data_IF_452821877850
#
_entry.id   IF_452821877850
#
_cell.length_a   1.000
_cell.length_b   1.000
_cell.length_c   1.000
_cell.angle_alpha   90.00
_cell.angle_beta   90.00
_cell.angle_gamma   90.00
#
_symmetry.space_group_name_H-M   'P 1'
#
loop_
_entity.id
_entity.type
_entity.pdbx_description
1 polymer ?
#
# COMPACT_ATOMS: atom_id res chain seq x y z
N UNK A 1 9.30 26.56 -13.43
CA UNK A 1 9.34 25.51 -12.00
C UNK A 1 8.53 26.27 -11.50
N UNK A 2 7.21 25.64 -11.01
CA UNK A 2 6.10 25.71 -9.69
C UNK A 2 6.83 25.55 -8.52
N UNK A 3 6.14 26.31 -7.42
CA UNK A 3 6.53 26.08 -5.92
C UNK A 3 5.85 24.72 -5.88
N UNK A 4 6.65 24.24 -4.90
CA UNK A 4 6.09 22.35 -4.65
C UNK A 4 6.87 22.24 -2.97
N UNK A 5 6.24 21.71 -2.39
CA UNK A 5 6.55 20.76 -1.45
C UNK A 5 6.94 19.12 -1.18
N UNK A 6 8.51 18.51 -1.19
CA UNK A 6 8.26 17.45 -0.79
C UNK A 6 8.11 17.03 -0.01
N UNK A 7 7.59 16.14 0.84
CA UNK A 7 7.45 15.59 2.23
C UNK A 7 6.97 13.96 1.99
N UNK A 8 8.25 13.39 2.30
CA UNK A 8 7.76 11.43 2.07
C UNK A 8 8.29 11.12 3.41
N UNK A 9 7.21 10.71 4.57
CA UNK A 9 7.79 10.33 6.26
C UNK A 9 8.03 8.72 6.06
N UNK A 10 7.44 8.66 4.63
CA UNK A 10 7.55 6.58 5.17
C UNK A 10 8.53 6.10 5.31
N UNK A 11 8.89 5.46 6.07
CA UNK A 11 10.80 5.18 6.36
C UNK A 11 10.47 3.17 5.13
N UNK A 12 11.36 3.60 4.57
CA UNK A 12 12.03 2.49 3.29
C UNK A 12 12.59 1.49 3.75
N UNK A 13 12.47 0.40 3.91
CA UNK A 13 13.24 -0.96 3.56
C UNK A 13 13.78 -1.35 2.61
N UNK A 14 14.30 -1.44 1.88
CA UNK A 14 14.81 -2.01 0.82
C UNK A 14 16.08 -3.28 0.84
N UNK A 15 15.65 -4.26 0.40
CA UNK A 15 16.56 -5.60 -0.04
C UNK A 15 16.07 -6.74 0.65
N UNK A 16 16.92 -7.97 0.28
CA UNK A 16 16.36 -9.02 0.69
C UNK A 16 16.60 -9.20 2.31
N UNK A 17 15.79 -9.78 3.05
CA UNK A 17 15.61 -10.48 4.17
C UNK A 17 15.38 -9.11 5.14
N UNK A 18 14.79 -7.87 4.81
CA UNK A 18 14.24 -6.92 5.69
C UNK A 18 13.30 -7.04 6.39
N UNK A 19 12.56 -7.89 6.16
CA UNK A 19 11.10 -8.80 7.52
C UNK A 19 12.08 -8.85 8.73
N UNK A 20 12.97 -8.85 8.95
CA UNK A 20 13.64 -8.92 9.95
C UNK A 20 13.58 -7.75 11.20
N UNK A 21 13.03 -6.70 9.99
CA UNK A 21 12.99 -5.21 10.93
C UNK A 21 11.78 -5.03 11.00
N UNK A 22 10.72 -6.31 10.87
CA UNK A 22 9.32 -5.82 11.07
C UNK A 22 8.84 -5.27 12.18
N UNK A 23 9.21 -6.03 13.32
CA UNK A 23 9.23 -5.75 14.98
C UNK A 23 9.25 -4.69 15.61
N UNK A 24 10.58 -3.73 14.92
CA UNK A 24 10.91 -2.68 15.62
C UNK A 24 9.95 -1.21 14.66
N UNK A 25 9.79 -1.58 13.65
CA UNK A 25 8.67 -0.62 12.68
C UNK A 25 7.34 -0.45 13.25
N UNK A 26 6.30 -1.91 14.03
CA UNK A 26 6.00 -1.88 14.68
C UNK A 26 5.46 -1.64 15.98
N UNK A 27 6.63 -2.15 16.94
CA UNK A 27 6.58 -1.15 18.30
C UNK A 27 6.03 -0.21 18.95
N UNK A 28 6.68 0.43 18.10
CA UNK A 28 6.09 2.05 18.64
C UNK A 28 4.98 2.39 18.66
N UNK A 29 3.79 1.83 17.66
CA UNK A 29 3.04 2.28 17.48
C UNK A 29 1.79 1.17 18.61
N UNK A 30 2.46 -0.01 18.79
CA UNK A 30 1.86 -0.87 20.14
C UNK A 30 1.91 -1.81 19.45
N UNK A 31 1.25 -2.89 20.09
CA UNK A 31 1.47 -4.72 19.93
C UNK A 31 0.39 -5.72 19.33
N UNK A 32 -0.73 -4.75 18.82
CA UNK A 32 -1.52 -5.45 18.39
C UNK A 32 -2.47 -5.01 16.74
N UNK A 33 -2.05 -6.05 16.25
CA UNK A 33 -2.56 -5.34 14.87
C UNK A 33 -3.45 -6.01 14.02
N UNK A 34 -4.10 -5.17 12.77
CA UNK A 34 -5.04 -6.07 11.53
C UNK A 34 -3.62 -6.43 10.89
N UNK A 35 -3.66 -7.91 10.50
CA UNK A 35 -2.76 -8.17 9.23
C UNK A 35 -3.69 -8.26 7.83
N UNK A 36 -3.57 -7.63 6.98
CA UNK A 36 -4.46 -7.26 6.03
C UNK A 36 -3.59 -8.13 4.92
N UNK A 37 -4.08 -8.86 4.09
CA UNK A 37 -3.85 -9.42 3.26
C UNK A 37 -5.26 -10.08 2.24
N UNK A 38 -4.49 -10.80 0.37
CA UNK A 38 -5.14 -10.93 -0.28
C UNK A 38 -5.62 -12.24 -0.11
N UNK A 39 -5.69 -13.22 -1.64
CA UNK A 39 -5.84 -14.37 -1.22
C UNK A 39 -4.65 -15.23 -0.61
N UNK A 40 -4.19 -16.36 -1.12
CA UNK A 40 -3.25 -17.36 -0.72
C UNK A 40 -2.40 -17.27 -1.91
N UNK A 41 -1.62 -15.94 -2.14
CA UNK A 41 -0.60 -16.19 -2.72
C UNK A 41 0.73 -15.92 -1.38
N UNK A 42 0.79 -15.04 -0.75
CA UNK A 42 1.91 -14.93 0.72
C UNK A 42 1.75 -16.08 1.79
N UNK A 43 0.76 -17.58 1.22
CA UNK A 43 0.79 -18.39 2.32
C UNK A 43 1.69 -19.21 1.24
N UNK A 44 1.20 -19.69 0.04
CA UNK A 44 2.05 -20.48 -0.84
C UNK A 44 3.76 -20.04 -0.80
N UNK A 45 3.83 -18.57 -1.20
CA UNK A 45 5.30 -18.58 -0.99
C UNK A 45 6.07 -17.84 0.15
N UNK A 46 5.81 -18.26 1.32
CA UNK A 46 6.42 -18.69 2.64
C UNK A 46 6.33 -17.40 3.36
N UNK A 47 5.50 -16.21 2.30
CA UNK A 47 5.61 -14.63 2.80
C UNK A 47 5.06 -14.54 4.42
N UNK A 48 3.91 -15.21 4.33
CA UNK A 48 2.97 -15.36 5.67
C UNK A 48 3.52 -15.73 6.58
N UNK A 49 4.46 -16.88 6.92
CA UNK A 49 5.12 -17.52 7.70
C UNK A 49 6.28 -16.81 8.18
N UNK A 50 6.96 -15.93 7.34
CA UNK A 50 8.01 -14.63 7.76
C UNK A 50 7.24 -13.75 8.68
N UNK A 51 6.44 -13.66 8.01
CA UNK A 51 5.21 -12.48 8.59
C UNK A 51 4.95 -12.82 9.94
N UNK A 52 4.42 -13.63 10.23
CA UNK A 52 4.05 -14.37 11.29
C UNK A 52 4.81 -14.48 12.50
N UNK A 53 6.06 -15.37 11.75
CA UNK A 53 7.19 -15.66 12.75
C UNK A 53 7.74 -14.58 13.29
N UNK A 54 7.74 -13.15 12.59
CA UNK A 54 8.27 -11.77 13.14
C UNK A 54 7.58 -11.34 14.51
N UNK A 55 6.42 -11.83 14.15
CA UNK A 55 5.22 -10.95 14.94
C UNK A 55 5.36 -11.83 16.31
N UNK A 56 5.41 -13.35 15.78
CA UNK A 56 5.60 -13.98 17.43
C UNK A 56 6.89 -13.97 18.24
N UNK A 57 7.73 -14.13 17.52
CA UNK A 57 9.14 -13.76 18.53
C UNK A 57 9.34 -12.59 19.03
N UNK A 58 8.19 -11.32 18.40
CA UNK A 58 8.25 -9.88 19.28
C UNK A 58 7.20 -10.01 20.20
N UNK A 59 6.27 -10.91 20.48
CA UNK A 59 5.13 -10.67 21.11
C UNK A 59 4.25 -9.73 20.55
N UNK A 60 4.16 -9.69 19.26
CA UNK A 60 3.25 -9.00 19.00
C UNK A 60 1.98 -9.81 18.52
N UNK A 61 0.62 -9.50 19.04
CA UNK A 61 -0.54 -10.45 18.90
C UNK A 61 -1.00 -9.74 17.00
N UNK A 62 -2.12 -10.36 16.61
CA UNK A 62 -2.75 -10.15 15.73
C UNK A 62 -4.09 -10.54 14.93
N UNK A 63 -5.21 -9.63 14.71
CA UNK A 63 -6.09 -10.68 14.00
C UNK A 63 -6.00 -10.26 12.33
N UNK A 64 -6.73 -11.41 11.70
CA UNK A 64 -6.76 -11.63 10.07
C UNK A 64 -7.90 -10.61 9.77
N UNK A 65 -7.26 -10.09 8.33
CA UNK A 65 -8.38 -9.95 7.73
C UNK A 65 -7.99 -9.54 6.04
N UNK A 66 -8.38 -11.29 5.79
CA UNK A 66 -7.88 -12.15 4.07
C UNK A 66 -9.24 -11.73 2.98
N UNK A 67 -8.52 -12.44 2.19
CA UNK A 67 -9.57 -12.41 0.53
C UNK A 67 -9.62 -10.40 0.12
N UNK A 68 -8.52 -9.67 0.13
CA UNK A 68 -8.99 -8.56 -0.24
C UNK A 68 -8.97 -8.76 -1.88
N UNK A 69 -9.59 -8.32 -2.77
CA UNK A 69 -9.95 -8.35 -3.70
C UNK A 69 -8.83 -7.43 -4.89
N UNK A 70 -8.66 -7.52 -6.03
CA UNK A 70 -7.76 -6.83 -7.08
C UNK A 70 -7.96 -5.55 -7.10
N UNK A 71 -9.19 -5.63 -7.44
CA UNK A 71 -9.96 -3.82 -6.73
C UNK A 71 -10.92 -3.64 -5.35
N UNK A 72 -10.08 -3.48 -4.74
CA UNK A 72 -10.32 -3.33 -3.01
C UNK A 72 -11.86 -2.42 -2.97
N UNK A 73 -12.61 -3.21 -2.01
CA UNK A 73 -14.04 -3.65 -2.17
C UNK A 73 -14.32 -2.33 -1.31
N UNK A 74 -15.37 -1.72 -1.07
CA UNK A 74 -15.49 -0.92 0.35
C UNK A 74 -16.35 -1.70 1.53
N UNK A 75 -16.80 -2.76 1.16
CA UNK A 75 -17.38 -4.09 1.77
C UNK A 75 -16.12 -4.36 2.90
N UNK A 76 -14.97 -4.65 2.34
CA UNK A 76 -13.70 -5.18 2.91
C UNK A 76 -13.27 -4.28 3.77
N UNK A 77 -13.27 -2.65 3.53
CA UNK A 77 -12.80 -1.43 4.51
C UNK A 77 -13.47 -1.42 5.74
N UNK A 78 -15.45 -1.55 5.67
CA UNK A 78 -16.17 -1.88 6.24
C UNK A 78 -15.73 -2.95 7.09
N UNK A 79 -15.34 -3.83 6.44
CA UNK A 79 -15.22 -5.14 7.55
C UNK A 79 -14.09 -4.76 8.51
N UNK A 80 -13.16 -4.38 7.80
CA UNK A 80 -11.54 -4.18 8.79
C UNK A 80 -11.71 -3.26 9.55
N UNK A 81 -12.63 -2.08 9.58
CA UNK A 81 -12.71 -0.79 10.68
C UNK A 81 -13.30 -1.65 11.28
N UNK A 82 -14.67 -2.51 11.28
CA UNK A 82 -15.38 -2.76 12.17
C UNK A 82 -14.57 -3.57 13.57
N UNK A 83 -13.22 -4.59 12.73
CA UNK A 83 -12.49 -5.57 13.52
C UNK A 83 -11.58 -4.80 14.04
N UNK A 84 -10.84 -3.43 13.65
CA UNK A 84 -10.18 -2.63 14.02
C UNK A 84 -10.70 -2.12 15.31
N UNK A 85 -11.85 -1.58 15.45
CA UNK A 85 -12.48 -0.62 16.59
C UNK A 85 -12.71 -2.04 17.43
N UNK A 86 -13.45 -3.03 17.54
CA UNK A 86 -13.71 -4.35 18.37
C UNK A 86 -12.41 -4.85 18.85
N UNK A 87 -11.10 -4.95 18.45
CA UNK A 87 -9.98 -5.69 18.73
C UNK A 87 -9.03 -4.68 19.33
N UNK A 88 -9.34 -3.14 19.78
CA UNK A 88 -8.39 -2.20 19.90
C UNK A 88 -7.18 -2.38 19.06
N UNK A 89 -6.97 -2.49 17.72
CA UNK A 89 -5.91 -2.36 16.70
C UNK A 89 -5.11 -0.79 16.73
N UNK A 90 -4.07 -1.64 16.62
CA UNK A 90 -3.05 -0.20 16.97
C UNK A 90 -2.21 0.08 15.64
N UNK A 91 -2.50 -0.69 14.66
CA UNK A 91 -1.63 -0.51 13.44
C UNK A 91 -2.45 -1.56 12.35
N UNK A 92 -2.54 -1.09 11.34
CA UNK A 92 -3.13 -2.14 10.07
C UNK A 92 -1.77 -2.38 8.61
N UNK A 93 -1.31 -3.35 8.82
CA UNK A 93 -0.52 -4.05 8.35
C UNK A 93 -0.81 -4.38 7.01
N UNK A 94 -0.63 -3.97 5.70
CA UNK A 94 -0.69 -4.88 4.44
C UNK A 94 0.16 -5.40 4.01
N UNK A 95 0.25 -6.79 3.75
CA UNK A 95 1.04 -7.82 3.06
C UNK A 95 0.35 -7.96 1.73
N UNK A 96 1.11 -7.60 0.64
CA UNK A 96 0.54 -7.64 -0.55
C UNK A 96 1.14 -6.73 -1.58
N UNK A 97 0.23 -6.53 -2.87
CA UNK A 97 0.35 -5.84 -3.94
C UNK A 97 -0.40 -4.42 -3.44
N UNK A 98 -0.61 -3.51 -4.61
CA UNK A 98 -0.97 -2.22 -4.25
C UNK A 98 -2.47 -1.99 -3.53
N UNK A 99 -3.45 -3.22 -4.16
CA UNK A 99 -4.90 -3.25 -3.72
C UNK A 99 -4.98 -3.43 -2.12
N UNK A 100 -4.02 -4.50 -1.51
CA UNK A 100 -4.39 -4.90 -0.55
C UNK A 100 -3.49 -3.31 0.54
N UNK A 101 -2.80 -2.69 0.17
CA UNK A 101 -2.02 -1.71 0.58
C UNK A 101 -3.37 -0.33 0.54
N UNK A 102 -3.94 -0.22 -0.27
CA UNK A 102 -5.02 0.66 -0.76
C UNK A 102 -5.99 0.11 0.13
N UNK A 103 -6.56 -0.67 0.09
CA UNK A 103 -7.44 -1.51 1.70
C UNK A 103 -6.56 -1.10 2.81
N UNK A 104 -5.80 -1.26 3.12
CA UNK A 104 -5.15 -1.23 4.77
C UNK A 104 -5.00 0.43 4.66
N UNK A 105 -4.57 1.31 3.75
CA UNK A 105 -5.33 2.24 4.08
C UNK A 105 -6.86 2.62 3.93
N UNK A 106 -7.48 2.56 3.59
CA UNK A 106 -8.83 2.63 3.68
C UNK A 106 -9.78 2.17 5.08
N UNK A 107 -9.16 1.15 5.47
CA UNK A 107 -9.62 0.22 6.66
C UNK A 107 -8.96 1.43 7.65
N UNK A 108 -7.51 2.22 7.62
CA UNK A 108 -7.03 2.50 8.58
C UNK A 108 -7.63 3.77 9.10
N UNK A 109 -8.66 5.06 8.30
CA UNK A 109 -8.92 5.86 8.34
C UNK A 109 -10.32 5.57 8.70
N UNK A 110 -11.10 4.77 7.96
CA UNK A 110 -12.46 4.17 7.98
C UNK A 110 -12.52 3.66 9.83
N UNK A 111 -11.41 3.21 10.24
CA UNK A 111 -11.43 3.21 11.43
C UNK A 111 -11.86 3.52 12.62
N UNK A 112 -11.24 4.65 12.34
CA UNK A 112 -11.18 6.61 13.44
C UNK A 112 -13.16 6.50 13.39
N UNK A 113 -13.87 6.41 12.06
CA UNK A 113 -15.23 7.13 11.61
C UNK A 113 -16.03 5.97 11.99
N UNK A 114 -17.35 6.76 12.40
CA UNK A 114 -18.34 5.73 13.37
C UNK A 114 -19.78 6.28 11.93
N UNK A 115 -19.76 7.16 10.92
CA UNK A 115 -20.25 6.83 9.94
C UNK A 115 -20.59 5.81 8.53
N UNK A 116 -20.53 6.34 7.68
CA UNK A 116 -20.48 5.03 6.55
C UNK A 116 -18.96 5.54 5.49
N UNK A 117 -18.43 4.31 5.50
CA UNK A 117 -17.37 4.39 5.17
C UNK A 117 -16.52 5.13 4.06
N UNK A 118 -17.94 4.82 3.10
CA UNK A 118 -17.71 5.66 1.77
C UNK A 118 -18.26 7.20 1.57
N UNK A 119 -18.46 7.72 2.55
CA UNK A 119 -18.46 9.00 2.61
C UNK A 119 -17.24 9.41 2.22
N UNK A 120 -15.79 8.94 2.95
CA UNK A 120 -14.84 9.89 2.64
C UNK A 120 -14.27 9.87 1.11
N UNK A 121 -14.41 8.46 0.60
CA UNK A 121 -14.68 8.63 -1.02
C UNK A 121 -15.43 9.13 -1.74
N UNK A 122 -16.88 9.69 -1.54
CA UNK A 122 -17.70 10.57 -1.60
C UNK A 122 -17.72 12.23 -1.40
N UNK A 123 -16.39 12.24 -0.46
CA UNK A 123 -16.13 13.45 0.04
C UNK A 123 -17.28 14.00 0.52
N UNK A 124 -18.15 13.46 1.62
CA UNK A 124 -18.80 13.87 2.53
C UNK A 124 -18.29 13.81 3.81
N UNK A 125 -17.19 12.95 3.81
CA UNK A 125 -16.29 13.26 4.95
C UNK A 125 -14.68 13.33 5.21
N UNK A 126 -14.74 14.47 5.94
CA UNK A 126 -13.04 14.66 6.00
C UNK A 126 -12.40 14.07 7.37
N UNK A 127 -11.21 13.08 7.18
CA UNK A 127 -11.11 12.30 7.95
C UNK A 127 -9.65 13.10 8.36
N UNK A 128 -9.56 13.25 9.69
CA UNK A 128 -8.51 14.18 10.56
C UNK A 128 -6.69 13.46 10.93
N UNK A 129 -7.89 12.17 11.18
CA UNK A 129 -6.83 10.79 11.69
C UNK A 129 -6.88 9.17 11.01
N UNK A 130 -5.76 8.61 11.20
CA UNK A 130 -5.95 7.38 10.79
C UNK A 130 -5.03 6.45 11.31
N UNK A 131 -5.14 5.16 11.73
CA UNK A 131 -4.31 4.11 12.40
C UNK A 131 -3.33 4.44 11.55
N UNK A 132 -1.91 4.44 12.49
CA UNK A 132 -0.84 3.71 11.59
C UNK A 132 -1.04 3.40 10.30
N UNK A 133 -0.09 2.99 9.64
CA UNK A 133 -0.60 2.03 8.23
C UNK A 133 0.69 1.54 8.11
N UNK A 134 1.41 0.13 7.96
CA UNK A 134 2.53 -0.64 7.36
C UNK A 134 2.72 -1.26 6.82
N UNK A 135 3.42 -1.46 5.54
CA UNK A 135 3.06 -2.06 4.23
C UNK A 135 4.39 -3.25 4.11
N UNK A 136 3.77 -4.37 3.72
CA UNK A 136 5.16 -5.35 3.25
C UNK A 136 4.99 -5.62 1.55
N UNK A 137 5.55 -5.32 0.79
CA UNK A 137 5.33 -4.97 -1.01
C UNK A 137 5.91 -6.24 -1.02
N UNK A 138 4.80 -6.91 -1.83
CA UNK A 138 5.03 -8.07 -2.52
C UNK A 138 4.82 -7.84 -4.17
N UNK A 139 4.19 -6.65 -4.71
CA UNK A 139 4.60 -6.72 -6.15
C UNK A 139 4.53 -5.14 -6.21
N UNK A 140 5.33 -4.65 -7.19
CA UNK A 140 6.59 -3.35 -7.58
C UNK A 140 5.15 -2.96 -8.70
N UNK A 141 4.17 -2.03 -8.46
CA UNK A 141 3.52 -1.30 -9.80
C UNK A 141 2.50 0.07 -9.29
N UNK A 142 2.30 0.07 -8.34
CA UNK A 142 1.40 1.56 -8.16
C UNK A 142 2.12 2.30 -6.98
N UNK A 143 3.14 2.01 -5.71
CA UNK A 143 3.73 2.50 -5.09
C UNK A 143 3.08 3.05 -4.23
N UNK A 144 2.14 2.24 -3.99
CA UNK A 144 0.69 2.61 -2.91
C UNK A 144 1.77 2.76 -1.24
N UNK A 145 2.92 1.75 -1.16
CA UNK A 145 3.40 1.55 -0.04
C UNK A 145 4.14 3.13 -0.04
N UNK A 146 4.29 3.65 -0.72
CA UNK A 146 4.95 5.35 -0.61
C UNK A 146 4.27 6.54 -0.83
N UNK A 147 3.18 6.04 -1.11
CA UNK A 147 2.32 7.57 -1.13
C UNK A 147 1.05 7.45 -0.34
N UNK A 148 0.19 8.73 -0.57
CA UNK A 148 -0.96 9.43 0.07
C UNK A 148 -2.23 8.71 -0.04
N UNK A 149 -2.67 7.87 -1.24
CA UNK A 149 -3.59 7.62 -2.18
C UNK A 149 -3.85 6.43 -1.47
N UNK A 150 -5.51 6.22 -1.92
CA UNK A 150 -6.38 5.13 -1.92
C UNK A 150 -7.27 5.14 -2.42
N UNK A 151 -7.30 4.05 -3.87
CA UNK A 151 -8.53 3.60 -4.73
C UNK A 151 -9.14 2.42 -4.02
N UNK A 152 -10.08 3.10 -3.84
CA UNK A 152 -11.45 1.46 -3.31
C UNK A 152 -12.69 1.86 -4.02
N UNK A 153 -13.45 0.47 -4.71
CA UNK A 153 -14.66 0.31 -5.28
C UNK A 153 -15.58 0.18 -4.47
N UNK A 154 -17.00 0.74 -4.93
CA UNK A 154 -17.90 0.41 -4.72
C UNK A 154 -18.76 -0.67 -5.72
N UNK A 155 -19.42 -1.26 -5.96
CA UNK A 155 -20.35 -2.35 -6.71
C UNK A 155 -21.42 -1.83 -6.43
N UNK A 156 -22.23 -1.30 -5.51
CA UNK A 156 -23.47 -0.92 -5.47
C UNK A 156 -23.48 0.28 -5.90
N UNK A 157 -22.45 1.02 -6.33
CA UNK A 157 -22.69 2.57 -7.37
C UNK A 157 -22.16 2.08 -8.33
N UNK A 158 -21.13 1.62 -8.28
CA UNK A 158 -20.43 0.98 -9.88
C UNK A 158 -19.04 1.84 -10.08
N UNK A 159 -18.92 2.51 -8.93
CA UNK A 159 -17.99 3.81 -8.90
C UNK A 159 -16.43 3.47 -8.27
N UNK A 160 -15.15 4.19 -8.51
CA UNK A 160 -14.05 3.62 -8.28
C UNK A 160 -13.30 4.70 -7.98
N UNK A 161 -13.15 5.47 -6.55
CA UNK A 161 -12.97 6.70 -6.53
C UNK A 161 -11.30 6.62 -5.51
N UNK A 162 -10.65 7.45 -6.22
CA UNK A 162 -9.08 8.02 -5.10
C UNK A 162 -9.97 9.25 -4.05
N UNK A 163 -9.42 8.82 -2.71
CA UNK A 163 -9.15 9.72 -1.59
C UNK A 163 -7.51 9.62 -1.57
N UNK A 164 -6.79 10.53 -0.75
CA UNK A 164 -5.45 11.08 -0.89
C UNK A 164 -5.31 12.07 0.20
N UNK A 165 -4.65 11.77 0.94
CA UNK A 165 -4.41 13.00 2.53
C UNK A 165 -2.78 12.26 2.87
N UNK A 166 -2.12 13.22 3.98
CA UNK A 166 -1.15 12.81 4.18
C UNK A 166 -1.22 11.86 5.64
N UNK A 167 -2.52 11.66 6.14
CA UNK A 167 -2.91 10.57 7.27
C UNK A 167 -2.65 8.99 6.91
N UNK A 168 -2.82 9.13 5.36
CA UNK A 168 -2.56 7.70 4.61
C UNK A 168 -1.22 7.61 4.22
N UNK A 169 -0.10 8.24 4.75
CA UNK A 169 1.18 7.80 4.33
C UNK A 169 1.18 6.69 5.50
N UNK A 170 1.89 5.81 4.62
CA UNK A 170 2.07 4.59 5.60
C UNK A 170 3.47 4.88 6.66
N UNK A 171 3.39 4.20 7.38
CA UNK A 171 4.76 4.61 8.54
C UNK A 171 5.84 4.05 8.27
N UNK A 172 5.95 2.95 7.47
CA UNK A 172 7.15 1.73 6.91
C UNK A 172 6.71 1.19 5.83
N UNK A 173 7.40 0.94 4.91
CA UNK A 173 7.62 0.03 4.00
C UNK A 173 8.64 -0.63 3.74
N UNK A 174 8.26 -2.13 4.06
CA UNK A 174 9.37 -3.18 3.59
C UNK A 174 9.19 -4.15 2.16
N UNK A 175 10.20 -3.90 1.86
CA UNK A 175 10.42 -4.17 0.17
C UNK A 175 11.52 -5.22 -0.41
N UNK A 176 11.25 -6.43 0.10
CA UNK A 176 12.27 -7.60 -0.47
C UNK A 176 11.88 -7.70 -1.88
N UNK A 177 12.57 -7.58 -2.82
CA UNK A 177 12.59 -8.16 -4.35
C UNK A 177 12.38 -9.17 -4.32
N UNK A 178 12.92 -10.24 -3.36
CA UNK A 178 12.43 -11.41 -3.90
C UNK A 178 11.23 -12.07 -3.98
N UNK A 179 10.63 -11.39 -2.83
CA UNK A 179 9.08 -11.59 -2.87
C UNK A 179 8.60 -11.28 -3.96
N UNK A 180 8.77 -10.93 -5.49
CA UNK A 180 8.33 -10.78 -6.44
C UNK A 180 9.05 -11.99 -7.49
N UNK A 181 9.69 -12.46 -7.44
CA UNK A 181 9.99 -13.54 -8.25
C UNK A 181 8.93 -14.68 -8.23
N UNK A 182 8.39 -14.99 -7.63
CA UNK A 182 6.61 -15.70 -7.86
C UNK A 182 5.95 -15.38 -8.93
N UNK A 183 5.77 -13.95 -8.77
CA UNK A 183 4.68 -12.94 -9.56
C UNK A 183 4.99 -13.82 -10.94
N UNK A 184 3.29 -13.99 -11.45
CA UNK A 184 3.24 -14.59 -13.04
C UNK A 184 3.58 -13.37 -13.66
N UNK A 185 4.17 -13.68 -14.88
CA UNK A 185 4.68 -12.75 -16.00
C UNK A 185 3.62 -12.05 -16.42
N UNK A 186 2.34 -12.62 -16.25
CA UNK A 186 1.30 -11.20 -16.75
C UNK A 186 1.01 -10.47 -15.83
N UNK A 187 1.43 -10.48 -14.73
CA UNK A 187 1.02 -9.26 -13.72
C UNK A 187 1.81 -8.53 -13.33
N UNK A 188 3.00 -9.20 -13.57
CA UNK A 188 4.78 -8.67 -13.69
C UNK A 188 4.17 -7.41 -15.26
N UNK A 189 4.36 -7.66 -16.49
CA UNK A 189 3.44 -6.84 -17.29
C UNK A 189 2.84 -5.42 -17.35
N UNK A 190 1.98 -6.30 -16.40
CA UNK A 190 0.81 -5.26 -16.38
C UNK A 190 1.30 -4.14 -15.00
N UNK A 191 1.87 -5.01 -14.27
CA UNK A 191 2.61 -3.55 -13.29
C UNK A 191 3.81 -3.33 -13.71
N UNK A 192 4.56 -3.36 -14.40
CA UNK A 192 5.55 -2.40 -15.52
C UNK A 192 4.70 -1.54 -16.24
N UNK A 193 3.48 -2.07 -17.34
CA UNK A 193 2.80 -0.91 -17.59
C UNK A 193 2.30 0.25 -17.09
N UNK A 194 1.67 0.07 -15.85
CA UNK A 194 1.55 0.85 -14.95
C UNK A 194 2.33 1.80 -13.89
N UNK A 195 3.32 1.35 -14.25
CA UNK A 195 4.88 2.36 -13.61
C UNK A 195 5.06 3.01 -15.27
N UNK A 196 4.99 2.81 -16.16
CA UNK A 196 5.25 3.82 -17.42
C UNK A 196 3.95 4.96 -17.01
N UNK A 197 2.66 4.28 -16.81
CA UNK A 197 1.89 5.02 -17.26
C UNK A 197 1.95 6.09 -16.26
N UNK A 198 1.99 5.59 -14.88
CA UNK A 198 2.72 6.84 -13.71
C UNK A 198 3.52 7.98 -14.32
N UNK A 199 4.42 7.49 -15.01
CA UNK A 199 5.55 8.18 -15.53
C UNK A 199 5.25 8.82 -16.20
N UNK A 200 4.20 8.30 -17.67
CA UNK A 200 4.12 9.42 -18.02
C UNK A 200 2.87 10.69 -18.20
N UNK A 201 1.90 10.07 -17.27
CA UNK A 201 1.21 10.97 -16.58
C UNK A 201 1.75 12.59 -15.98
N UNK A 202 2.83 12.63 -15.31
CA UNK A 202 3.63 13.37 -15.12
C UNK A 202 4.81 14.11 -16.04
N UNK A 203 5.30 13.43 -16.77
CA UNK A 203 6.19 13.38 -17.73
C UNK A 203 5.84 14.39 -18.77
N UNK A 204 4.50 13.89 -19.28
CA UNK A 204 3.55 14.77 -20.06
C UNK A 204 2.95 16.06 -19.87
N UNK A 205 2.99 16.49 -18.04
CA UNK A 205 2.37 17.76 -17.98
C UNK A 205 3.30 18.49 -18.46
N UNK A 206 2.40 19.75 -19.50
CA UNK A 206 3.21 21.33 -19.35
C UNK A 206 3.18 21.86 -18.49
N UNK A 207 4.80 21.75 -17.55
CA UNK A 207 5.03 22.67 -16.48
C UNK A 207 6.63 23.31 -17.00
N UNK A 208 6.59 24.63 -17.08
CA UNK A 208 8.14 25.16 -17.79
C UNK A 208 8.53 25.25 -16.55
N UNK A 209 10.37 24.43 -16.86
CA UNK A 209 11.62 24.50 -16.73
C UNK A 209 11.20 23.32 -15.15
N UNK A 210 10.89 22.32 -15.82
CA UNK A 210 10.71 21.22 -14.85
C UNK A 210 11.92 20.10 -15.13
N UNK A 211 12.99 20.93 -16.01
CA UNK A 211 13.79 19.43 -16.73
C UNK A 211 14.56 18.64 -15.49
N UNK A 212 14.88 19.13 -14.04
CA UNK A 212 14.93 17.76 -12.83
C UNK A 212 14.29 16.75 -12.79
N UNK A 213 12.87 16.94 -13.22
CA UNK A 213 11.76 16.04 -13.22
C UNK A 213 11.91 15.24 -14.02
N UNK A 214 11.83 16.21 -15.43
CA UNK A 214 12.19 15.27 -16.45
C UNK A 214 13.42 14.53 -16.71
N UNK A 215 13.96 15.15 -16.52
CA UNK A 215 15.39 14.29 -15.85
C UNK A 215 15.26 12.63 -15.27
N UNK A 216 14.48 12.45 -14.12
CA UNK A 216 13.65 11.99 -12.60
C UNK A 216 13.15 10.56 -13.93
N UNK A 217 11.89 11.36 -14.75
CA UNK A 217 10.82 10.36 -15.20
C UNK A 217 12.14 9.58 -16.01
N UNK A 218 12.86 10.43 -17.11
CA UNK A 218 13.51 9.75 -17.83
C UNK A 218 14.67 8.40 -17.75
N UNK A 219 15.18 8.94 -16.65
CA UNK A 219 15.80 7.96 -15.56
C UNK A 219 15.41 6.87 -15.46
N UNK A 220 14.23 7.29 -14.63
CA UNK A 220 13.11 5.67 -14.52
C UNK A 220 12.61 5.06 -15.64
N UNK A 221 12.08 6.11 -16.60
CA UNK A 221 11.87 5.21 -17.73
C UNK A 221 12.57 4.44 -18.73
N UNK A 222 13.80 4.72 -18.25
CA UNK A 222 14.95 3.92 -19.28
C UNK A 222 15.22 2.54 -18.63
N UNK A 223 15.31 2.84 -17.15
CA UNK A 223 15.68 1.65 -16.03
C UNK A 223 14.46 0.75 -16.26
N UNK A 224 13.10 1.15 -16.16
CA UNK A 224 11.84 0.28 -16.25
C UNK A 224 11.98 -0.63 -17.62
N UNK A 225 12.35 -0.27 -18.69
CA UNK A 225 12.04 -0.58 -19.60
C UNK A 225 13.16 -1.63 -19.97
N UNK A 226 14.31 -1.12 -19.94
CA UNK A 226 15.52 -2.03 -19.31
C UNK A 226 15.07 -3.69 -18.42
N UNK A 227 14.96 -3.15 -17.60
CA UNK A 227 14.72 -4.23 -16.54
C UNK A 227 13.74 -4.94 -16.81
N UNK A 228 12.49 -4.69 -17.51
CA UNK A 228 11.27 -5.26 -18.18
C UNK A 228 11.81 -6.44 -19.18
N UNK A 229 12.84 -6.36 -19.96
CA UNK A 229 13.54 -7.12 -20.40
C UNK A 229 14.40 -7.95 -19.85
N UNK A 230 14.41 -8.28 -18.72
CA UNK A 230 15.23 -9.19 -17.66
C UNK A 230 14.02 -9.83 -17.23
N UNK A 231 12.93 -9.71 -16.38
CA UNK A 231 12.25 -10.00 -15.68
C UNK A 231 10.97 -10.29 -16.60
N UNK A 232 10.81 -10.22 -17.78
CA UNK A 232 9.92 -10.88 -18.71
C UNK A 232 10.00 -12.05 -19.43
#
# INVERSE_FOLDING_TARGET
MENFTFYLPTRILFGKGQISSLAACIKPFGDKILLVYGKDSIKKNGIYQEVVAQLSAAGISYVELSGVDPNPRIATVREGARICRQNNVKLVLGVGGGSVIDCSKGIAVAAGYEGEAWDIWARKYAPRTALPVGAVLTLAATASEANRNAVICNPETLEKKGFGDEILLPKFAIMDPSYTFTVPKKHTAAAIADTLAHIFEYYFMDIPGAMLQDEFCEGVLRTVVQCAGIVM
#
